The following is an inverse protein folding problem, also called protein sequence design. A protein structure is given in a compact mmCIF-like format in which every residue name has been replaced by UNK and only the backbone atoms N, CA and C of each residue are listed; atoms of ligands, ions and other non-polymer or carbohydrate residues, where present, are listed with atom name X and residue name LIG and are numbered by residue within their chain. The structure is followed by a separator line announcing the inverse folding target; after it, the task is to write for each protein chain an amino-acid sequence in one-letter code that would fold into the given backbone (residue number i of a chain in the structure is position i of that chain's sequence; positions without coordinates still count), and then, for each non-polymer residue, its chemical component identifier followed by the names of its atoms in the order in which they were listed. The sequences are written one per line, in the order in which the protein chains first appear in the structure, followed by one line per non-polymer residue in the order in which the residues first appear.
data_IF_566665125118
#
_entry.id   IF_566665125118
#
_cell.length_a   1.000
_cell.length_b   1.000
_cell.length_c   1.000
_cell.angle_alpha   90.00
_cell.angle_beta   90.00
_cell.angle_gamma   90.00
#
_symmetry.space_group_name_H-M   'P 1'
#
loop_
_entity.id
_entity.type
_entity.pdbx_description
1 polymer ?
#
# COMPACT_ATOMS: atom_id res chain seq x y z
N UNK A 1 -69.29 6.01 -1.58
CA UNK A 1 -68.04 6.81 -1.17
C UNK A 1 -67.31 5.33 0.25
N UNK A 2 -68.29 4.93 1.02
CA UNK A 2 -67.60 3.98 2.30
C UNK A 2 -66.60 2.99 1.80
N UNK A 3 -67.07 2.39 0.58
CA UNK A 3 -66.85 1.04 -0.32
C UNK A 3 -64.82 1.84 -0.56
N UNK A 4 -65.47 2.81 -1.38
CA UNK A 4 -63.85 3.50 -1.85
C UNK A 4 -62.74 3.85 -1.31
N UNK A 5 -63.33 4.06 0.14
CA UNK A 5 -62.49 4.64 1.19
C UNK A 5 -61.95 3.10 2.09
N UNK A 6 -62.64 2.39 2.27
CA UNK A 6 -61.80 1.15 2.88
C UNK A 6 -61.16 0.40 1.73
N UNK A 7 -61.34 0.38 0.42
CA UNK A 7 -60.06 0.03 -0.59
C UNK A 7 -58.85 1.05 -0.83
N UNK A 8 -58.83 2.11 -0.16
CA UNK A 8 -57.81 2.86 -0.26
C UNK A 8 -56.87 2.78 0.98
N UNK A 9 -57.70 2.54 2.32
CA UNK A 9 -56.99 2.20 3.61
C UNK A 9 -56.24 0.76 2.86
N UNK A 10 -56.82 -0.10 2.54
CA UNK A 10 -56.10 -1.27 2.42
C UNK A 10 -55.06 -1.20 1.80
N UNK A 11 -54.71 -0.53 0.63
CA UNK A 11 -54.01 -0.01 -0.57
C UNK A 11 -52.88 0.37 -0.28
N UNK A 12 -53.06 1.53 1.09
CA UNK A 12 -52.40 2.07 1.66
C UNK A 12 -51.52 1.77 2.84
N UNK A 13 -52.35 0.31 3.60
CA UNK A 13 -51.87 -0.48 4.75
C UNK A 13 -50.38 -1.41 3.95
N UNK A 14 -50.49 -1.64 2.77
CA UNK A 14 -50.05 -2.73 1.73
C UNK A 14 -48.86 -2.16 1.32
N UNK A 15 -48.65 -0.88 1.05
CA UNK A 15 -47.57 0.07 0.44
C UNK A 15 -46.27 -0.12 1.63
N UNK A 16 -46.70 0.02 3.11
CA UNK A 16 -46.02 -0.08 4.24
C UNK A 16 -45.64 -1.42 4.70
N UNK A 17 -45.88 -2.50 4.21
CA UNK A 17 -45.18 -3.62 4.87
C UNK A 17 -43.91 -3.47 3.58
N UNK A 18 -42.58 -3.31 4.74
CA UNK A 18 -41.45 -3.21 4.48
C UNK A 18 -41.08 -4.69 3.89
N UNK A 19 -40.95 -5.18 3.23
CA UNK A 19 -40.05 -6.27 2.94
C UNK A 19 -38.72 -6.45 3.59
N UNK A 20 -39.00 -6.96 5.02
CA UNK A 20 -37.57 -7.54 6.08
C UNK A 20 -37.31 -8.66 5.15
N UNK A 21 -36.21 -8.84 5.23
CA UNK A 21 -35.48 -10.38 4.87
C UNK A 21 -36.04 -11.11 6.36
N UNK A 22 -36.52 -12.53 6.29
CA UNK A 22 -36.50 -12.99 7.56
C UNK A 22 -35.45 -13.34 8.18
N UNK A 23 -35.31 -13.13 9.61
CA UNK A 23 -33.88 -13.57 10.13
C UNK A 23 -33.50 -14.86 9.71
N UNK A 24 -34.85 -16.24 9.30
CA UNK A 24 -34.00 -17.24 8.83
C UNK A 24 -34.58 -17.34 7.45
N UNK A 25 -34.01 -16.38 7.02
CA UNK A 25 -33.70 -16.15 5.57
C UNK A 25 -32.41 -16.10 5.25
N UNK A 26 -31.53 -16.02 5.98
CA UNK A 26 -30.29 -15.58 5.85
C UNK A 26 -29.25 -17.01 5.94
N UNK A 27 -28.33 -16.84 5.13
CA UNK A 27 -27.31 -18.26 5.30
C UNK A 27 -26.96 -17.82 6.80
N UNK A 28 -27.01 -19.19 7.27
CA UNK A 28 -26.14 -19.58 8.57
C UNK A 28 -25.30 -20.35 8.70
N UNK A 29 -24.55 -19.83 9.20
CA UNK A 29 -22.83 -20.77 9.32
C UNK A 29 -22.96 -21.63 10.98
N UNK A 30 -22.45 -23.02 11.20
CA UNK A 30 -22.30 -23.48 11.76
C UNK A 30 -21.55 -22.55 12.83
N UNK A 31 -21.51 -22.30 14.20
CA UNK A 31 -20.90 -21.75 15.35
C UNK A 31 -20.55 -22.74 16.26
N UNK A 32 -19.14 -22.25 16.62
CA UNK A 32 -18.83 -22.82 17.44
C UNK A 32 -17.49 -22.41 18.29
N UNK A 33 -17.12 -22.29 19.71
CA UNK A 33 -15.17 -21.55 20.32
C UNK A 33 -14.57 -21.95 19.34
N UNK A 34 -13.22 -21.48 19.44
CA UNK A 34 -12.06 -21.64 18.81
C UNK A 34 -11.54 -22.94 19.39
N UNK A 35 -12.16 -23.54 20.70
CA UNK A 35 -11.44 -24.88 21.06
C UNK A 35 -12.36 -25.77 20.20
N UNK A 36 -14.03 -25.72 20.69
CA UNK A 36 -14.42 -26.57 19.44
C UNK A 36 -14.08 -27.15 17.92
N UNK A 37 -13.76 -25.68 17.58
CA UNK A 37 -13.22 -25.77 15.79
C UNK A 37 -12.13 -25.99 16.02
N UNK A 38 -11.00 -26.28 16.78
CA UNK A 38 -9.62 -26.80 16.41
C UNK A 38 -9.43 -28.08 16.79
N UNK A 39 -11.05 -29.05 17.37
CA UNK A 39 -11.56 -30.34 18.05
C UNK A 39 -12.03 -30.76 16.54
N UNK A 40 -12.40 -30.33 15.32
CA UNK A 40 -12.97 -30.94 14.30
C UNK A 40 -11.92 -31.56 13.33
N UNK A 41 -12.54 -33.22 12.87
CA UNK A 41 -11.75 -33.87 12.17
C UNK A 41 -12.69 -34.07 11.19
N UNK A 42 -11.60 -34.12 10.02
CA UNK A 42 -12.54 -34.90 8.70
C UNK A 42 -12.77 -33.41 7.94
N UNK A 43 -12.63 -32.44 7.88
CA UNK A 43 -13.01 -31.16 7.18
C UNK A 43 -12.64 -31.06 5.90
N UNK A 44 -13.46 -30.76 5.08
CA UNK A 44 -13.28 -30.74 4.03
C UNK A 44 -12.33 -28.96 3.59
N UNK A 45 -12.05 -28.78 2.10
CA UNK A 45 -11.51 -27.19 1.86
C UNK A 45 -12.18 -26.49 1.84
N UNK A 46 -12.44 -25.36 2.25
CA UNK A 46 -13.26 -24.25 1.35
C UNK A 46 -14.65 -24.24 2.91
N UNK A 47 -14.75 -25.26 3.92
CA UNK A 47 -15.24 -25.31 4.52
C UNK A 47 -15.66 -23.84 4.99
N UNK A 48 -16.90 -23.00 6.00
CA UNK A 48 -16.94 -21.76 6.58
C UNK A 48 -17.93 -22.21 7.81
N UNK A 49 -17.10 -21.22 9.05
CA UNK A 49 -17.00 -21.62 10.52
C UNK A 49 -17.57 -20.45 10.83
N UNK A 50 -18.52 -20.12 11.82
CA UNK A 50 -18.73 -18.80 12.71
C UNK A 50 -17.74 -19.09 13.84
N UNK A 51 -16.19 -18.55 14.50
CA UNK A 51 -16.04 -18.60 15.84
C UNK A 51 -16.77 -17.66 16.67
N UNK A 52 -17.17 -18.35 18.15
CA UNK A 52 -18.29 -17.44 18.73
C UNK A 52 -17.15 -16.50 19.62
N UNK A 53 -16.16 -16.98 19.82
CA UNK A 53 -14.98 -16.19 20.66
C UNK A 53 -13.83 -15.46 20.06
N UNK A 54 -13.56 -15.15 18.60
CA UNK A 54 -13.28 -14.63 18.04
C UNK A 54 -14.16 -13.78 17.10
N UNK A 55 -15.24 -13.80 17.37
CA UNK A 55 -16.52 -13.03 16.54
C UNK A 55 -15.96 -13.62 15.23
N UNK A 56 -15.44 -14.22 14.46
CA UNK A 56 -15.24 -13.85 13.12
C UNK A 56 -15.67 -15.40 12.39
N UNK A 57 -15.63 -15.26 10.97
CA UNK A 57 -16.25 -16.40 9.76
C UNK A 57 -14.78 -17.02 9.68
N UNK A 58 -14.15 -18.19 9.66
CA UNK A 58 -13.06 -18.68 9.15
C UNK A 58 -13.10 -19.85 8.24
N UNK A 59 -12.68 -20.19 7.55
CA UNK A 59 -12.14 -21.04 6.51
C UNK A 59 -11.58 -21.88 6.60
N UNK A 60 -11.70 -23.37 6.27
CA UNK A 60 -10.77 -24.54 5.92
C UNK A 60 -9.64 -24.77 5.15
N UNK A 61 -8.68 -24.20 5.50
CA UNK A 61 -7.35 -23.96 4.15
C UNK A 61 -6.48 -25.17 4.46
N UNK A 62 -5.46 -25.79 3.58
CA UNK A 62 -4.38 -26.28 4.16
C UNK A 62 -3.58 -25.91 4.65
N UNK A 63 -3.57 -25.19 5.82
CA UNK A 63 -2.90 -24.65 6.84
C UNK A 63 -4.04 -24.92 7.95
N UNK A 64 -5.24 -25.63 7.77
CA UNK A 64 -6.32 -25.80 8.76
C UNK A 64 -6.79 -24.20 8.83
N UNK A 65 -7.87 -24.23 10.06
CA UNK A 65 -8.29 -22.34 9.94
C UNK A 65 -8.20 -21.62 10.14
N UNK A 66 -8.80 -20.61 9.27
CA UNK A 66 -7.84 -19.25 8.97
C UNK A 66 -8.60 -18.04 8.80
N UNK A 67 -8.99 -16.95 9.24
CA UNK A 67 -9.91 -15.96 9.45
C UNK A 67 -10.43 -15.51 7.85
N UNK A 68 -11.38 -15.68 7.45
CA UNK A 68 -12.06 -15.06 5.95
C UNK A 68 -12.29 -13.53 5.92
N UNK A 69 -11.61 -12.73 6.88
CA UNK A 69 -11.49 -11.08 6.87
C UNK A 69 -9.76 -11.56 7.69
N UNK A 70 -9.17 -11.78 6.82
CA UNK A 70 -7.51 -11.55 6.89
C UNK A 70 -7.32 -9.83 7.39
N UNK A 71 -7.13 -9.56 8.18
CA UNK A 71 -6.97 -8.22 9.49
C UNK A 71 -5.72 -8.36 9.31
N UNK A 72 -4.85 -8.73 8.28
CA UNK A 72 -3.65 -8.36 8.43
C UNK A 72 -3.44 -7.15 7.00
N UNK A 73 -3.03 -6.05 7.50
CA UNK A 73 -3.46 -4.93 6.65
C UNK A 73 -2.99 -5.48 5.41
N UNK A 74 -4.06 -5.72 4.54
CA UNK A 74 -3.96 -5.86 2.51
C UNK A 74 -2.94 -4.44 2.03
N UNK A 75 -2.46 -3.30 2.94
CA UNK A 75 -1.51 -2.32 2.91
C UNK A 75 -1.61 -2.00 3.75
N UNK A 76 -0.01 -1.82 3.33
CA UNK A 76 0.81 -0.83 5.33
C UNK A 76 1.62 0.11 4.45
N UNK A 77 1.15 1.25 5.30
CA UNK A 77 1.91 2.38 4.57
C UNK A 77 3.25 2.86 5.85
N UNK A 78 4.42 3.18 5.66
CA UNK A 78 5.39 3.23 6.26
C UNK A 78 6.11 4.60 5.27
N UNK A 79 7.81 4.69 6.11
CA UNK A 79 8.37 5.44 5.09
C UNK A 79 10.17 4.82 5.80
N UNK A 80 11.01 5.26 4.95
CA UNK A 80 12.15 4.91 4.74
C UNK A 80 13.05 6.48 5.14
N UNK A 81 14.01 6.70 5.59
CA UNK A 81 14.88 7.73 5.60
C UNK A 81 16.37 7.10 4.75
N UNK A 82 16.69 7.28 3.59
CA UNK A 82 17.94 6.80 2.59
C UNK A 82 19.05 7.73 2.71
N UNK A 83 19.88 7.46 3.73
CA UNK A 83 21.41 8.72 3.82
C UNK A 83 22.87 7.84 3.32
N UNK A 84 22.99 7.22 2.57
CA UNK A 84 24.11 5.85 2.12
C UNK A 84 23.50 5.61 1.68
N UNK A 85 24.20 4.60 0.51
CA UNK A 85 24.54 3.56 -0.29
C UNK A 85 24.24 2.45 0.58
N UNK A 86 23.64 1.49 -0.28
CA UNK A 86 23.77 -0.13 0.34
C UNK A 86 22.28 -1.10 0.87
N UNK A 87 22.24 -1.58 1.32
CA UNK A 87 21.05 -2.35 2.02
C UNK A 87 20.09 -1.71 2.88
N UNK A 88 19.15 -1.52 2.77
CA UNK A 88 17.72 -1.24 3.72
C UNK A 88 16.83 -2.20 3.76
N UNK A 89 16.92 -2.66 5.24
CA UNK A 89 16.21 -3.79 5.66
C UNK A 89 14.62 -3.13 5.87
N UNK A 90 13.78 -3.32 5.36
CA UNK A 90 12.00 -2.79 5.88
C UNK A 90 11.54 -3.83 7.01
N UNK A 91 11.38 -3.58 7.98
CA UNK A 91 10.60 -5.14 8.40
C UNK A 91 9.29 -4.47 9.65
N UNK A 92 8.84 -5.18 10.13
CA UNK A 92 7.73 -5.00 10.98
C UNK A 92 6.20 -5.17 10.18
N UNK A 93 6.01 -5.45 9.22
CA UNK A 93 4.91 -5.42 8.81
C UNK A 93 4.12 -6.97 8.64
N UNK A 94 3.13 -7.38 8.94
CA UNK A 94 2.76 -8.91 9.55
C UNK A 94 2.41 -9.26 8.52
N UNK A 95 2.99 -9.65 7.41
CA UNK A 95 2.71 -10.14 5.88
C UNK A 95 4.19 -10.24 5.09
N UNK A 96 4.14 -10.95 3.87
CA UNK A 96 4.95 -10.86 3.47
C UNK A 96 4.37 -10.15 2.05
N UNK A 97 4.94 -9.27 1.46
CA UNK A 97 4.36 -8.31 0.61
C UNK A 97 4.96 -8.80 -0.51
N UNK A 98 3.60 -9.01 -1.77
CA UNK A 98 3.82 -8.74 -3.44
C UNK A 98 3.87 -8.34 -3.78
N UNK A 99 3.81 -6.64 -3.32
CA UNK A 99 3.98 -5.34 -3.91
C UNK A 99 4.19 -4.16 -3.22
N UNK A 100 4.49 -3.11 -3.45
CA UNK A 100 5.68 -2.05 -2.92
C UNK A 100 5.18 -0.75 -4.32
N UNK A 101 4.36 0.00 -3.41
CA UNK A 101 4.53 1.50 -4.05
C UNK A 101 5.37 2.34 -3.49
N UNK A 102 6.38 3.60 -4.22
CA UNK A 102 7.17 4.01 -3.63
C UNK A 102 6.78 5.68 -3.75
N UNK A 103 7.00 6.48 -3.03
CA UNK A 103 6.70 7.80 -3.51
C UNK A 103 7.84 8.79 -2.54
N UNK A 104 8.26 8.93 -3.33
CA UNK A 104 9.86 10.35 -2.87
C UNK A 104 9.68 11.59 -2.88
N UNK A 105 10.18 12.71 -2.87
CA UNK A 105 10.22 13.82 -3.29
C UNK A 105 11.72 14.65 -2.91
N UNK A 106 12.08 15.33 -4.01
CA UNK A 106 13.61 15.68 -4.55
C UNK A 106 14.05 16.69 -3.16
N UNK A 107 14.97 16.89 -2.45
CA UNK A 107 15.68 17.58 -1.34
C UNK A 107 14.46 17.44 -0.03
N UNK A 108 14.02 16.53 0.30
CA UNK A 108 13.33 16.72 1.51
C UNK A 108 14.35 14.81 2.20
N UNK A 109 15.03 14.86 3.05
CA UNK A 109 16.39 13.87 3.57
C UNK A 109 16.00 14.16 4.72
N UNK A 110 14.72 14.35 5.72
CA UNK A 110 14.48 14.06 7.08
C UNK A 110 12.88 14.28 6.82
N UNK A 111 12.36 12.72 7.92
CA UNK A 111 10.70 12.82 7.85
C UNK A 111 10.03 14.68 8.87
N UNK A 112 10.99 15.30 9.19
CA UNK A 112 10.41 16.35 9.66
C UNK A 112 11.34 17.60 8.79
N UNK A 113 11.10 18.35 8.12
CA UNK A 113 11.71 19.17 7.44
C UNK A 113 11.19 20.32 7.41
N UNK A 114 11.33 22.15 7.79
CA UNK A 114 10.81 23.18 7.68
C UNK A 114 12.08 24.33 7.40
N UNK A 115 12.52 24.31 6.24
CA UNK A 115 13.71 24.96 6.04
C UNK A 115 13.82 25.00 4.74
N UNK A 116 14.19 26.63 4.43
CA UNK A 116 14.92 26.41 2.91
C UNK A 116 15.77 25.23 2.49
N UNK A 117 16.74 25.55 1.32
CA UNK A 117 17.94 24.45 1.05
C UNK A 117 18.72 25.12 1.78
N UNK A 118 19.17 25.98 3.05
CA UNK A 118 20.22 26.33 3.69
C UNK A 118 21.36 26.87 2.44
N UNK A 119 21.58 27.07 1.51
CA UNK A 119 22.25 27.22 0.33
C UNK A 119 22.53 28.99 -0.08
N UNK A 120 22.94 29.51 -0.71
CA UNK A 120 22.64 30.84 -1.14
C UNK A 120 21.33 30.96 -1.96
N UNK A 121 21.49 31.96 -2.89
CA UNK A 121 20.43 32.31 -3.56
C UNK A 121 20.96 31.92 -5.15
N UNK A 122 20.41 31.70 -5.94
CA UNK A 122 20.64 30.77 -7.49
C UNK A 122 22.03 29.62 -7.48
N UNK A 123 21.37 28.67 -6.53
CA UNK A 123 22.56 27.36 -6.21
C UNK A 123 22.22 26.89 -7.73
N UNK A 124 23.97 26.51 -7.72
CA UNK A 124 24.32 25.68 -8.65
C UNK A 124 24.23 24.19 -8.42
N UNK A 125 24.29 23.90 -7.52
CA UNK A 125 24.42 22.57 -6.58
C UNK A 125 23.05 21.75 -6.74
N UNK A 126 23.13 20.57 -6.75
CA UNK A 126 21.67 19.53 -6.29
C UNK A 126 20.24 20.30 -5.37
N UNK A 127 20.76 21.05 -4.14
CA UNK A 127 19.90 21.85 -3.71
C UNK A 127 18.65 22.40 -4.28
N UNK A 128 19.38 23.15 -5.31
CA UNK A 128 18.39 23.74 -6.23
C UNK A 128 17.15 22.97 -7.51
N UNK A 129 17.26 21.37 -7.01
CA UNK A 129 16.42 20.49 -7.97
C UNK A 129 14.95 20.71 -7.04
N UNK A 130 14.17 20.42 -7.57
CA UNK A 130 12.92 19.96 -6.92
C UNK A 130 12.02 19.15 -7.49
N UNK A 131 11.44 18.00 -7.38
CA UNK A 131 10.40 16.75 -7.86
C UNK A 131 10.05 15.71 -7.24
N UNK A 132 9.43 14.68 -8.12
CA UNK A 132 8.85 13.69 -7.46
C UNK A 132 8.64 12.59 -7.77
N UNK A 133 9.21 11.69 -7.12
CA UNK A 133 8.71 9.97 -8.45
C UNK A 133 7.58 9.36 -8.08
N UNK A 134 7.59 8.59 -8.43
CA UNK A 134 6.37 7.56 -8.11
C UNK A 134 6.99 6.17 -8.93
N UNK A 135 7.24 5.09 -8.10
CA UNK A 135 7.60 3.98 -8.40
C UNK A 135 7.05 2.70 -7.96
N UNK A 136 7.21 1.53 -8.13
CA UNK A 136 6.53 0.10 -7.27
C UNK A 136 8.47 -1.22 -7.43
N UNK A 137 7.63 -2.05 -7.13
CA UNK A 137 8.22 -3.34 -7.19
C UNK A 137 6.91 -4.27 -7.12
N UNK A 138 7.33 -5.48 -7.86
CA UNK A 138 6.11 -6.31 -7.46
C UNK A 138 6.93 -8.06 -7.74
N UNK A 139 6.71 -8.99 -6.84
CA UNK A 139 6.73 -10.12 -7.38
C UNK A 139 6.24 -11.02 -8.28
N UNK A 140 6.66 -11.00 -9.26
CA UNK A 140 5.93 -11.85 -10.38
C UNK A 140 6.72 -13.42 -10.35
N UNK A 141 6.06 -14.36 -9.62
CA UNK A 141 6.11 -15.72 -9.11
C UNK A 141 7.84 -16.18 -8.91
N UNK A 142 8.75 -15.29 -8.16
CA UNK A 142 10.13 -15.26 -7.97
C UNK A 142 11.14 -13.98 -8.53
N UNK A 143 9.93 -13.51 -9.65
CA UNK A 143 11.14 -12.66 -10.31
C UNK A 143 10.61 -10.60 -10.31
N UNK A 144 11.27 -10.73 -9.32
CA UNK A 144 10.99 -8.78 -9.04
C UNK A 144 11.07 -7.92 -10.43
N UNK A 145 9.72 -7.56 -10.42
CA UNK A 145 9.05 -6.55 -11.61
C UNK A 145 8.91 -5.11 -10.76
N UNK A 146 10.12 -4.30 -11.16
CA UNK A 146 10.05 -3.08 -11.21
C UNK A 146 10.40 -1.80 -12.13
N UNK A 147 9.52 -0.73 -11.28
CA UNK A 147 9.78 0.73 -12.44
C UNK A 147 9.55 1.59 -11.96
N UNK A 148 10.37 2.74 -11.81
CA UNK A 148 9.87 4.02 -11.28
C UNK A 148 9.82 4.90 -12.40
N UNK A 149 9.11 6.31 -12.35
CA UNK A 149 9.19 7.74 -13.30
C UNK A 149 9.80 8.30 -11.93
N UNK A 150 10.47 9.90 -12.88
CA UNK A 150 10.15 11.02 -11.98
C UNK A 150 10.31 12.16 -12.98
N UNK A 151 9.75 13.52 -12.35
CA UNK A 151 9.14 14.44 -12.88
C UNK A 151 9.92 15.44 -11.96
N UNK A 152 10.69 16.49 -12.32
CA UNK A 152 11.56 18.02 -11.58
C UNK A 152 12.31 18.66 -12.70
N UNK A 153 12.70 19.98 -11.92
CA UNK A 153 12.81 20.48 -12.31
C UNK A 153 14.46 21.51 -12.04
N UNK A 154 14.40 22.76 -11.82
CA UNK A 154 15.47 23.26 -10.73
C UNK A 154 15.07 24.98 -10.86
N UNK A 155 15.07 25.37 -9.58
CA UNK A 155 14.69 27.03 -9.03
C UNK A 155 14.63 28.09 -10.38
N UNK A 156 15.84 27.55 -11.12
CA UNK A 156 16.23 28.88 -12.02
C UNK A 156 15.73 28.40 -13.61
N UNK A 157 16.18 27.04 -14.22
CA UNK A 157 15.95 27.30 -15.44
C UNK A 157 14.47 26.25 -15.49
N UNK A 158 13.36 27.00 -15.14
CA UNK A 158 11.77 26.22 -14.98
C UNK A 158 11.86 25.33 -16.78
N UNK A 159 12.25 25.67 -17.64
CA UNK A 159 11.97 24.97 -18.82
C UNK A 159 12.62 23.88 -19.53
N UNK A 160 14.11 24.14 -18.40
CA UNK A 160 14.69 22.74 -18.59
C UNK A 160 14.34 21.76 -17.38
N UNK A 161 13.42 21.15 -18.14
CA UNK A 161 12.55 19.65 -16.94
C UNK A 161 13.89 18.51 -16.64
N UNK A 162 13.87 18.50 -15.59
CA UNK A 162 14.75 16.80 -15.16
C UNK A 162 13.49 16.02 -15.25
N UNK A 163 14.16 14.96 -16.02
CA UNK A 163 13.21 13.48 -16.16
C UNK A 163 13.98 12.13 -15.81
N UNK A 164 13.88 11.32 -15.50
CA UNK A 164 14.20 9.85 -15.02
C UNK A 164 13.00 8.72 -15.48
N UNK A 165 13.28 7.57 -16.02
CA UNK A 165 12.30 6.57 -15.69
C UNK A 165 13.76 5.26 -15.99
N UNK A 166 13.08 4.06 -15.10
CA UNK A 166 14.14 3.17 -15.04
C UNK A 166 13.16 1.86 -14.64
N UNK A 167 13.09 0.46 -15.76
CA UNK A 167 12.86 -0.40 -15.30
C UNK A 167 13.36 -1.55 -14.22
N UNK A 168 14.46 -0.91 -14.16
CA UNK A 168 15.47 -1.68 -13.17
C UNK A 168 15.49 -1.11 -11.77
N UNK A 169 14.92 0.29 -11.67
CA UNK A 169 14.85 0.55 -10.17
C UNK A 169 13.32 0.69 -9.74
N UNK A 170 13.19 0.89 -8.40
CA UNK A 170 11.62 0.99 -7.69
C UNK A 170 11.75 2.67 -7.32
N UNK A 171 13.02 3.27 -6.91
CA UNK A 171 13.72 4.11 -6.31
C UNK A 171 14.52 4.97 -7.15
N UNK A 172 14.42 6.70 -7.22
CA UNK A 172 14.76 7.35 -8.87
C UNK A 172 14.19 8.06 -8.56
N UNK A 173 15.49 9.29 -8.23
CA UNK A 173 15.57 10.81 -8.41
C UNK A 173 16.88 11.51 -8.53
N UNK A 174 16.44 12.09 -9.73
CA UNK A 174 17.38 12.97 -10.75
C UNK A 174 17.84 14.40 -10.11
N UNK A 175 18.91 14.62 -9.63
CA UNK A 175 19.13 15.67 -9.34
C UNK A 175 19.96 16.56 -10.56
N UNK A 176 19.43 17.88 -10.84
CA UNK A 176 20.21 18.90 -11.55
C UNK A 176 21.17 20.46 -11.33
N UNK A 177 21.76 21.06 -11.72
CA UNK A 177 22.14 22.17 -11.50
C UNK A 177 21.17 23.30 -11.39
N UNK A 178 21.14 24.47 -11.41
CA UNK A 178 20.65 25.55 -12.03
C UNK A 178 20.22 25.39 -13.37
N UNK A 179 20.68 25.39 -14.35
CA UNK A 179 20.14 24.72 -15.82
C UNK A 179 19.30 23.43 -16.11
N UNK A 180 19.37 22.79 -15.11
CA UNK A 180 19.32 21.40 -15.65
C UNK A 180 19.49 20.22 -15.66
N UNK A 181 21.61 20.46 -16.04
CA UNK A 181 22.34 19.65 -15.95
C UNK A 181 22.28 18.49 -14.88
N UNK A 182 22.49 17.21 -15.51
CA UNK A 182 22.52 16.56 -14.58
C UNK A 182 23.92 16.42 -13.68
N UNK A 183 23.29 16.69 -12.30
CA UNK A 183 24.18 16.14 -11.52
C UNK A 183 24.39 15.06 -10.50
N UNK A 184 23.26 14.55 -10.74
CA UNK A 184 23.28 12.88 -10.40
C UNK A 184 22.12 12.18 -10.16
N UNK A 185 22.23 10.98 -9.71
CA UNK A 185 21.24 10.14 -9.39
C UNK A 185 21.34 9.67 -7.67
N UNK A 186 19.97 9.67 -7.26
CA UNK A 186 19.56 8.73 -6.30
C UNK A 186 18.91 7.15 -6.61
N UNK A 187 19.17 6.46 -6.62
CA UNK A 187 18.99 4.78 -7.28
C UNK A 187 18.67 4.23 -6.50
N UNK A 188 17.32 3.21 -6.08
CA UNK A 188 17.38 2.12 -5.51
C UNK A 188 16.01 1.02 -5.80
N UNK A 189 16.76 -0.39 -5.79
CA UNK A 189 15.67 -1.24 -6.02
C UNK A 189 15.12 -2.26 -4.82
N UNK A 190 13.95 -2.70 -4.63
CA UNK A 190 14.04 -3.87 -4.36
C UNK A 190 14.48 -5.23 -4.56
N UNK A 191 15.45 -5.86 -3.71
CA UNK A 191 16.30 -7.18 -3.73
C UNK A 191 15.83 -8.47 -3.39
N UNK A 192 14.27 -8.20 -2.30
CA UNK A 192 14.14 -9.03 -1.97
C UNK A 192 12.85 -8.71 -1.07
N UNK A 193 11.62 -9.59 -1.30
CA UNK A 193 10.35 -9.81 0.21
C UNK A 193 10.74 -10.29 1.25
N UNK A 194 10.35 -10.36 2.10
CA UNK A 194 10.88 -11.36 3.10
C UNK A 194 9.37 -11.38 3.52
N UNK A 195 9.34 -12.12 5.00
CA UNK A 195 8.30 -12.54 5.70
C UNK A 195 7.27 -11.61 6.50
N UNK A 196 8.32 -10.41 6.92
CA UNK A 196 7.72 -9.22 7.72
C UNK A 196 8.31 -8.29 6.97
N UNK A 197 8.30 -7.93 5.75
CA UNK A 197 8.72 -6.63 4.68
C UNK A 197 9.42 -7.20 4.13
N UNK A 198 10.59 -5.99 3.05
CA UNK A 198 11.08 -6.34 2.12
C UNK A 198 12.66 -5.69 2.27
N UNK A 199 13.73 -5.77 1.31
CA UNK A 199 15.35 -5.39 1.41
C UNK A 199 15.14 -4.55 0.17
N UNK A 200 15.43 -2.99 0.35
CA UNK A 200 16.03 -2.36 -0.78
C UNK A 200 17.20 -2.45 -1.22
N UNK A 201 17.65 -2.00 -2.31
CA UNK A 201 19.34 -1.93 -2.41
C UNK A 201 19.91 -0.42 -3.15
N UNK A 202 20.08 0.61 -2.51
CA UNK A 202 20.41 2.00 -3.31
C UNK A 202 21.90 2.17 -3.64
N UNK A 203 21.94 1.60 -5.33
CA UNK A 203 23.10 1.48 -6.02
C UNK A 203 23.43 3.01 -6.13
N UNK A 204 22.66 3.76 -5.99
CA UNK A 204 23.52 5.13 -6.93
C UNK A 204 23.19 5.82 -5.23
N UNK A 205 24.12 6.63 -4.81
CA UNK A 205 23.36 7.78 -3.69
C UNK A 205 24.29 8.64 -3.69
N UNK A 206 23.41 9.83 -4.03
CA UNK A 206 24.05 11.49 -4.39
C UNK A 206 23.81 12.16 -3.23
N UNK A 207 22.47 12.20 -2.37
CA UNK A 207 21.77 12.84 -1.36
C UNK A 207 20.71 11.86 -0.18
N UNK A 208 20.36 12.08 1.02
CA UNK A 208 19.35 11.93 1.55
C UNK A 208 18.12 12.07 0.81
N UNK A 209 17.15 11.28 1.25
CA UNK A 209 16.20 11.16 0.46
C UNK A 209 15.17 10.46 1.58
N UNK A 210 14.23 10.81 1.86
CA UNK A 210 12.46 10.40 2.80
C UNK A 210 11.90 10.20 1.30
N UNK A 211 11.51 8.38 1.52
CA UNK A 211 10.38 7.30 1.10
C UNK A 211 9.17 6.80 1.97
N UNK A 212 8.14 7.55 1.01
CA UNK A 212 6.84 6.67 1.69
C UNK A 212 6.36 5.84 0.46
N UNK A 213 6.20 4.42 1.51
CA UNK A 213 6.18 3.50 0.69
C UNK A 213 4.28 3.16 1.00
N UNK A 214 3.89 1.67 0.31
CA UNK A 214 2.96 1.40 0.63
C UNK A 214 2.93 0.01 -0.06
N UNK A 215 3.16 -0.59 1.14
CA UNK A 215 3.13 -2.23 0.64
C UNK A 215 2.09 -3.16 0.82
N UNK A 216 1.63 -3.88 0.04
CA UNK A 216 0.34 -4.95 -0.59
C UNK A 216 0.77 -6.53 -0.11
N UNK A 217 -0.06 -7.32 0.03
CA UNK A 217 -0.26 -8.17 0.02
C UNK A 217 -1.06 -8.94 -1.15
#
# INVERSE_FOLDING_TARGET
MKKVIVLVIIVLSSAFAKAQISPNSLLGLPRYSTVEINSITGVELGTLVYDSDLNRVLEYTNNGWEEILVSGSVESVGVVEINAAGDYTISGLNFTPTSVTFHAYANVETTNLNSDNGTRDNETGIGNSFGSMTGFARDDNGTIVQQVIYVGGSGNSINDISRFASSIHCIGVRYGNQNGISLGLLTARVTSFTPTGFVINVDNYIDGLVVIYEAHR
#
